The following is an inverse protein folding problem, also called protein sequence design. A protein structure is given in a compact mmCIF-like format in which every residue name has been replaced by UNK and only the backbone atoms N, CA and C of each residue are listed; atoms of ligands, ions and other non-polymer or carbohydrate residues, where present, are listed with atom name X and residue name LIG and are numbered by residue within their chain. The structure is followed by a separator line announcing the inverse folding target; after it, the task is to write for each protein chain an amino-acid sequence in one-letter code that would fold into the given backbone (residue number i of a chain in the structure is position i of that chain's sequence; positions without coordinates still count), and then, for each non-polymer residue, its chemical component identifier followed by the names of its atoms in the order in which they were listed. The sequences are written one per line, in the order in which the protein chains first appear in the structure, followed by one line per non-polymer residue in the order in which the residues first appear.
data_IF_777784570180
#
_entry.id   IF_777784570180
#
_cell.length_a   1.000
_cell.length_b   1.000
_cell.length_c   1.000
_cell.angle_alpha   90.00
_cell.angle_beta   90.00
_cell.angle_gamma   90.00
#
_symmetry.space_group_name_H-M   'P 1'
#
loop_
_entity.id
_entity.type
_entity.pdbx_description
1 polymer ?
#
# COMPACT_ATOMS: atom_id res chain seq x y z
N UNK A 1 -29.99 11.16 -7.97
CA UNK A 1 -28.23 10.96 -8.40
C UNK A 1 -27.84 10.31 -6.92
N UNK A 2 -27.47 8.90 -7.13
CA UNK A 2 -27.10 8.18 -5.84
C UNK A 2 -25.35 8.30 -5.57
N UNK A 3 -24.76 8.69 -4.89
CA UNK A 3 -23.70 9.54 -4.53
C UNK A 3 -22.35 8.44 -5.00
N UNK A 4 -21.50 8.41 -5.78
CA UNK A 4 -20.42 7.62 -6.40
C UNK A 4 -19.73 7.78 -4.97
N UNK A 5 -19.76 6.39 -4.02
CA UNK A 5 -18.74 6.74 -2.71
C UNK A 5 -17.49 6.25 -3.88
N UNK A 6 -16.49 7.03 -3.31
CA UNK A 6 -15.50 7.03 -3.88
C UNK A 6 -14.58 5.65 -3.03
N UNK A 7 -13.84 4.95 -3.59
CA UNK A 7 -13.54 4.12 -2.91
C UNK A 7 -11.87 3.74 -2.60
N UNK A 8 -11.75 4.87 -1.46
CA UNK A 8 -10.48 5.02 -0.96
C UNK A 8 -10.22 4.00 0.14
N UNK A 9 -11.91 4.03 0.79
CA UNK A 9 -12.03 3.15 1.74
C UNK A 9 -13.16 2.21 1.52
N UNK A 10 -12.44 0.70 1.14
CA UNK A 10 -14.06 -0.42 0.64
C UNK A 10 -14.90 -0.74 2.04
N UNK A 11 -15.67 0.07 2.42
CA UNK A 11 -17.62 -0.08 2.80
C UNK A 11 -17.98 -1.48 2.24
N UNK A 12 -17.57 -2.45 2.57
CA UNK A 12 -18.46 -3.67 1.92
C UNK A 12 -19.07 -4.40 3.30
N UNK A 13 -20.60 -3.56 3.02
CA UNK A 13 -22.04 -3.88 3.99
C UNK A 13 -22.49 -4.77 3.32
N UNK A 14 -22.41 -6.03 2.48
CA UNK A 14 -23.01 -6.81 1.79
C UNK A 14 -24.35 -7.78 2.75
N UNK A 15 -25.53 -7.04 2.61
CA UNK A 15 -26.59 -7.89 2.89
C UNK A 15 -27.46 -7.51 1.92
N UNK A 16 -27.66 -8.08 0.67
CA UNK A 16 -28.86 -8.68 -0.26
C UNK A 16 -29.13 -9.68 -0.48
N UNK A 17 -30.12 -10.69 0.07
CA UNK A 17 -30.71 -11.46 -0.12
C UNK A 17 -31.64 -11.07 -1.64
N UNK A 18 -30.83 -12.14 -2.36
CA UNK A 18 -31.64 -12.15 -3.80
C UNK A 18 -32.76 -13.15 -3.61
N UNK A 19 -33.81 -13.49 -3.78
CA UNK A 19 -35.06 -14.43 -3.66
C UNK A 19 -34.82 -14.51 -6.01
N UNK A 20 -34.01 -15.73 -6.25
CA UNK A 20 -34.65 -16.19 -7.52
C UNK A 20 -35.29 -17.24 -8.14
N UNK A 21 -36.60 -17.48 -8.02
CA UNK A 21 -37.10 -18.67 -8.71
C UNK A 21 -37.10 -18.24 -10.26
N UNK A 22 -36.69 -19.88 -10.65
CA UNK A 22 -36.88 -20.54 -11.72
C UNK A 22 -36.27 -19.82 -12.94
N UNK A 23 -35.79 -21.05 -13.52
CA UNK A 23 -36.14 -21.51 -14.76
C UNK A 23 -34.98 -22.83 -15.07
N UNK A 24 -35.72 -24.01 -15.67
CA UNK A 24 -35.04 -25.40 -15.43
C UNK A 24 -33.79 -25.85 -16.47
N UNK A 25 -32.99 -26.46 -16.30
CA UNK A 25 -31.43 -27.04 -17.05
C UNK A 25 -30.95 -28.06 -16.61
N UNK A 26 -31.09 -29.28 -16.44
CA UNK A 26 -30.42 -30.16 -16.43
C UNK A 26 -28.51 -30.67 -16.38
N UNK A 27 -28.51 -31.08 -15.10
CA UNK A 27 -27.35 -31.45 -14.15
C UNK A 27 -25.86 -31.20 -14.68
N UNK A 28 -25.38 -30.51 -13.92
CA UNK A 28 -24.31 -29.98 -13.35
C UNK A 28 -23.93 -30.49 -11.61
N UNK A 29 -23.66 -31.61 -11.28
CA UNK A 29 -23.45 -31.49 -10.10
C UNK A 29 -22.02 -30.89 -9.83
N UNK A 30 -22.42 -29.85 -8.73
CA UNK A 30 -21.30 -28.99 -8.64
C UNK A 30 -20.23 -29.73 -6.97
N UNK A 31 -19.14 -29.65 -6.78
CA UNK A 31 -18.64 -30.90 -6.14
C UNK A 31 -19.41 -30.79 -4.47
N UNK A 32 -19.50 -31.58 -4.22
CA UNK A 32 -20.61 -31.58 -2.95
C UNK A 32 -19.61 -31.08 -1.37
N UNK A 33 -17.95 -31.27 -2.10
CA UNK A 33 -16.98 -30.78 -0.41
C UNK A 33 -15.90 -29.45 -1.51
N UNK A 34 -16.85 -28.47 -1.08
CA UNK A 34 -16.32 -27.20 -0.76
C UNK A 34 -15.48 -27.46 1.27
N UNK A 35 -14.37 -27.59 1.30
CA UNK A 35 -13.90 -27.62 2.82
C UNK A 35 -14.19 -26.23 3.32
N UNK A 36 -15.26 -26.44 4.48
CA UNK A 36 -15.70 -26.02 4.83
C UNK A 36 -14.39 -25.29 5.79
N UNK A 37 -14.09 -23.47 5.50
CA UNK A 37 -12.88 -23.35 6.54
C UNK A 37 -13.89 -23.05 7.86
N UNK A 38 -13.31 -23.95 9.36
CA UNK A 38 -13.72 -23.66 10.23
C UNK A 38 -13.39 -22.63 11.27
N UNK A 39 -14.27 -21.47 10.80
CA UNK A 39 -14.11 -20.15 11.40
C UNK A 39 -13.95 -20.00 12.63
N UNK A 40 -12.84 -20.57 12.86
CA UNK A 40 -11.92 -20.16 14.27
C UNK A 40 -11.94 -18.55 13.81
N UNK A 41 -12.81 -17.82 14.84
CA UNK A 41 -12.28 -16.23 14.90
C UNK A 41 -10.97 -16.25 15.14
N UNK A 42 -9.81 -16.85 14.96
CA UNK A 42 -8.52 -16.63 15.81
C UNK A 42 -8.26 -15.04 16.22
N UNK A 43 -7.74 -15.10 17.20
CA UNK A 43 -7.55 -13.22 17.80
C UNK A 43 -6.28 -13.40 16.83
N UNK A 44 -6.22 -11.78 16.31
CA UNK A 44 -4.88 -11.65 15.49
C UNK A 44 -3.75 -11.98 16.63
N UNK A 45 -3.11 -12.68 15.52
CA UNK A 45 -1.68 -13.02 16.22
C UNK A 45 -0.71 -11.92 16.68
N UNK A 46 -0.40 -11.75 17.47
CA UNK A 46 0.23 -10.45 17.77
C UNK A 46 1.66 -10.54 16.96
N UNK A 47 2.41 -10.71 16.13
CA UNK A 47 3.67 -11.21 15.71
C UNK A 47 4.82 -10.03 16.88
N UNK A 48 5.44 -11.18 17.87
CA UNK A 48 6.08 -10.67 18.90
C UNK A 48 7.40 -10.29 18.15
N UNK A 49 7.49 -8.78 18.31
CA UNK A 49 8.99 -8.32 17.36
C UNK A 49 10.08 -8.41 18.66
N UNK A 50 11.40 -9.09 17.82
CA UNK A 50 12.22 -8.58 18.92
C UNK A 50 12.61 -7.24 19.75
N UNK A 51 13.64 -7.35 20.79
CA UNK A 51 14.06 -5.86 21.35
C UNK A 51 15.43 -5.78 19.92
N UNK A 52 15.91 -5.94 19.54
CA UNK A 52 17.31 -5.75 18.27
C UNK A 52 17.07 -6.76 17.27
N UNK A 53 17.09 -6.39 16.02
CA UNK A 53 17.34 -6.61 14.65
C UNK A 53 18.51 -7.62 14.84
N UNK A 54 17.85 -8.74 14.25
CA UNK A 54 18.93 -10.27 14.05
C UNK A 54 19.84 -10.18 12.88
N UNK A 55 21.10 -10.15 13.49
CA UNK A 55 22.00 -10.69 12.00
C UNK A 55 21.32 -10.48 10.75
N UNK A 56 21.04 -11.74 11.03
CA UNK A 56 20.59 -12.32 9.40
C UNK A 56 19.91 -11.51 8.69
N UNK A 57 19.00 -11.00 9.11
CA UNK A 57 18.14 -9.93 8.41
C UNK A 57 18.72 -8.81 8.12
N UNK A 58 19.67 -8.17 9.44
CA UNK A 58 20.31 -7.01 8.90
C UNK A 58 21.28 -7.37 7.61
N UNK A 59 21.54 -8.56 7.43
CA UNK A 59 22.38 -9.15 6.04
C UNK A 59 21.91 -8.73 5.17
N UNK A 60 20.89 -9.25 4.80
CA UNK A 60 19.36 -9.00 3.81
C UNK A 60 19.40 -7.79 3.99
N UNK A 61 18.63 -6.95 4.22
CA UNK A 61 18.90 -5.06 3.86
C UNK A 61 19.82 -4.59 4.05
N UNK A 62 20.94 -4.82 4.51
CA UNK A 62 22.38 -4.29 3.77
C UNK A 62 22.73 -4.75 2.36
N UNK A 63 22.59 -5.68 1.63
CA UNK A 63 22.80 -6.18 0.37
C UNK A 63 21.54 -5.46 -0.47
N UNK A 64 20.17 -5.44 0.28
CA UNK A 64 18.83 -5.07 -0.60
C UNK A 64 19.27 -3.12 -0.67
N UNK A 65 20.13 -2.51 0.32
CA UNK A 65 20.63 -1.00 0.53
C UNK A 65 21.58 -0.82 -0.71
N UNK A 66 22.43 -1.90 -0.79
CA UNK A 66 23.57 -1.84 -1.71
C UNK A 66 23.27 -1.76 -3.44
N UNK A 67 22.46 -2.99 -3.49
CA UNK A 67 21.75 -3.40 -4.57
C UNK A 67 21.11 -1.82 -5.16
N UNK A 68 20.18 -1.33 -4.21
CA UNK A 68 19.52 -0.07 -4.59
C UNK A 68 19.76 1.09 -5.06
N UNK A 69 21.21 1.09 -4.08
CA UNK A 69 21.76 2.39 -4.42
C UNK A 69 23.37 2.55 -4.87
N UNK A 70 23.70 1.64 -5.72
CA UNK A 70 24.76 1.12 -6.03
C UNK A 70 25.91 1.11 -5.58
N UNK A 71 25.68 0.72 -4.41
CA UNK A 71 26.65 0.82 -2.90
C UNK A 71 26.54 2.21 -2.36
N UNK A 72 25.82 3.42 -2.34
CA UNK A 72 25.86 4.44 -1.58
C UNK A 72 24.84 4.68 -0.87
N UNK A 73 24.62 3.86 0.28
CA UNK A 73 23.53 4.26 1.17
C UNK A 73 23.09 5.58 1.85
N UNK A 74 23.65 6.93 1.15
CA UNK A 74 23.49 8.16 1.43
C UNK A 74 22.32 8.54 0.79
N UNK A 75 22.23 7.56 -0.58
CA UNK A 75 20.57 8.09 -1.77
C UNK A 75 19.26 7.49 -1.44
N UNK A 76 19.49 6.51 0.13
CA UNK A 76 18.18 6.32 0.62
C UNK A 76 17.66 7.27 1.77
N UNK A 77 18.80 8.20 2.05
CA UNK A 77 18.72 9.48 3.17
C UNK A 77 17.73 10.53 2.28
N UNK A 78 18.07 10.91 0.85
CA UNK A 78 17.91 11.94 0.13
C UNK A 78 16.60 11.32 -0.56
N UNK A 79 16.07 9.94 -0.22
CA UNK A 79 15.08 9.58 -0.89
C UNK A 79 13.99 9.78 0.30
N UNK A 80 14.06 10.35 1.79
CA UNK A 80 13.05 10.54 2.81
C UNK A 80 12.25 12.13 2.41
N UNK A 81 12.66 12.45 1.35
CA UNK A 81 12.14 13.83 0.52
C UNK A 81 11.60 13.22 -1.15
N UNK A 82 10.26 12.67 -1.29
CA UNK A 82 10.29 12.60 -2.58
C UNK A 82 8.82 12.64 -3.38
N UNK A 83 9.23 12.75 -4.39
CA UNK A 83 7.60 12.94 -5.20
C UNK A 83 7.72 12.09 -6.17
N UNK A 84 6.27 11.33 -6.45
CA UNK A 84 6.03 10.03 -7.24
C UNK A 84 4.86 9.98 -8.36
N UNK A 85 4.99 10.02 -9.30
CA UNK A 85 3.54 10.37 -10.44
C UNK A 85 3.49 8.46 -11.01
N UNK A 86 2.55 8.48 -11.16
CA UNK A 86 1.50 6.93 -12.02
C UNK A 86 0.57 7.28 -12.27
N UNK A 87 0.10 6.57 -13.01
CA UNK A 87 -0.93 6.33 -13.76
C UNK A 87 -1.30 4.73 -13.64
N UNK A 88 -2.59 4.65 -14.18
CA UNK A 88 -2.86 2.59 -14.01
C UNK A 88 -4.42 2.75 -14.23
N UNK A 89 -4.85 2.04 -13.57
CA UNK A 89 -6.13 1.17 -13.27
C UNK A 89 -5.91 1.37 -11.51
N UNK A 90 -7.89 1.42 -11.02
CA UNK A 90 -8.30 1.38 -9.80
C UNK A 90 -9.07 0.35 -9.89
N UNK A 91 -9.71 -0.45 -9.37
CA UNK A 91 -10.74 -1.16 -9.46
C UNK A 91 -11.94 -1.07 -8.48
N UNK A 92 -12.89 -0.06 -9.46
CA UNK A 92 -13.79 0.47 -9.04
C UNK A 92 -15.23 -0.37 -9.03
N UNK A 93 -16.36 0.03 -8.05
CA UNK A 93 -17.46 -1.08 -8.55
C UNK A 93 -17.67 -1.84 -9.60
N UNK A 94 -17.53 -1.10 -10.92
CA UNK A 94 -18.33 -1.34 -12.38
C UNK A 94 -17.14 -1.94 -12.90
N UNK A 95 -16.20 -2.08 -12.10
CA UNK A 95 -14.64 -2.34 -12.90
C UNK A 95 -13.55 -1.77 -12.94
N UNK A 96 -12.42 -1.91 -13.65
CA UNK A 96 -11.23 -1.07 -13.46
C UNK A 96 -11.56 0.30 -14.02
N UNK A 97 -10.78 1.55 -13.71
CA UNK A 97 -11.30 3.00 -14.02
C UNK A 97 -9.71 3.54 -13.91
N UNK A 98 -9.28 4.17 -15.05
CA UNK A 98 -8.09 4.63 -15.22
C UNK A 98 -7.67 5.76 -14.88
N UNK A 99 -6.89 6.01 -13.86
CA UNK A 99 -6.35 6.82 -12.79
C UNK A 99 -5.12 7.31 -12.93
N UNK A 100 -4.94 8.22 -12.57
CA UNK A 100 -3.66 9.08 -12.12
C UNK A 100 -3.46 9.47 -10.36
N UNK A 101 -2.06 9.34 -9.95
CA UNK A 101 -2.05 9.61 -8.56
C UNK A 101 -0.67 10.06 -8.81
N UNK A 102 -0.37 11.47 -8.40
CA UNK A 102 0.76 12.16 -7.50
C UNK A 102 1.23 12.23 -5.88
N UNK A 103 1.81 11.60 -5.53
CA UNK A 103 2.35 11.73 -4.51
C UNK A 103 3.65 12.43 -3.94
N UNK A 104 3.52 13.71 -2.77
CA UNK A 104 4.62 14.05 -2.12
C UNK A 104 4.78 13.49 -1.05
N UNK A 105 6.10 13.36 -0.34
CA UNK A 105 6.35 12.76 0.77
C UNK A 105 7.50 13.40 1.79
N UNK A 106 7.26 14.11 2.56
CA UNK A 106 8.60 13.94 3.99
C UNK A 106 8.76 13.01 4.56
N UNK A 107 9.16 11.89 4.95
CA UNK A 107 9.64 10.87 6.28
C UNK A 107 10.04 11.76 7.11
N UNK A 108 9.10 11.02 8.68
CA UNK A 108 8.22 9.83 8.46
C UNK A 108 6.69 10.30 8.47
N UNK A 109 6.30 11.45 8.46
CA UNK A 109 4.85 12.22 9.12
C UNK A 109 4.10 13.02 8.26
N UNK A 110 5.05 13.24 6.58
CA UNK A 110 3.82 13.78 5.64
C UNK A 110 3.46 13.21 4.40
N UNK A 111 2.26 13.40 4.07
CA UNK A 111 2.47 12.76 2.72
C UNK A 111 1.02 13.65 2.34
N UNK A 112 1.37 13.99 1.20
CA UNK A 112 0.45 14.89 -0.42
C UNK A 112 -0.25 13.67 -1.05
N UNK A 113 -1.19 13.46 -1.39
CA UNK A 113 -1.46 12.24 -2.36
C UNK A 113 -3.05 12.68 -3.19
N UNK A 114 -2.65 12.62 -4.19
CA UNK A 114 -3.84 13.34 -5.09
C UNK A 114 -3.91 12.21 -6.32
N UNK A 115 -5.36 11.69 -6.23
CA UNK A 115 -5.80 10.94 -6.90
C UNK A 115 -7.17 11.52 -8.07
N UNK A 116 -6.58 11.26 -9.57
CA UNK A 116 -7.89 11.46 -10.21
C UNK A 116 -8.22 10.01 -10.90
N UNK A 117 -9.73 9.55 -10.82
CA UNK A 117 -9.98 8.74 -11.44
C UNK A 117 -10.83 9.11 -12.77
N UNK A 118 -10.48 8.40 -13.68
CA UNK A 118 -11.39 8.26 -14.80
C UNK A 118 -13.39 8.24 -14.70
N UNK A 119 -14.51 8.75 -15.60
CA UNK A 119 -15.53 8.44 -15.16
C UNK A 119 -15.53 9.39 -16.85
N UNK A 120 -17.24 8.98 -17.14
CA UNK A 120 -18.00 9.30 -18.26
C UNK A 120 -18.16 11.12 -18.56
N UNK A 121 -18.06 11.70 -17.11
CA UNK A 121 -18.31 12.82 -17.08
C UNK A 121 -16.84 13.87 -16.95
N UNK A 122 -15.75 12.98 -16.96
CA UNK A 122 -14.05 13.65 -16.85
C UNK A 122 -13.37 12.66 -15.31
N UNK A 123 -12.59 13.49 -14.81
CA UNK A 123 -11.69 12.82 -14.02
C UNK A 123 -12.36 13.62 -12.54
N UNK A 124 -13.13 12.75 -11.59
CA UNK A 124 -12.81 13.00 -10.14
C UNK A 124 -12.08 13.02 -9.62
N UNK A 125 -11.56 13.85 -8.25
CA UNK A 125 -10.31 14.12 -7.80
C UNK A 125 -10.27 13.98 -6.24
N UNK A 126 -9.53 12.78 -5.72
CA UNK A 126 -9.35 13.24 -4.56
C UNK A 126 -7.93 13.41 -4.10
N UNK A 127 -8.05 13.90 -2.33
CA UNK A 127 -7.02 14.48 -1.80
C UNK A 127 -6.79 13.72 -0.48
N UNK A 128 -5.51 13.37 -0.10
CA UNK A 128 -5.40 12.85 0.99
C UNK A 128 -3.98 13.94 1.49
N UNK A 129 -4.36 14.36 2.76
CA UNK A 129 -3.49 15.49 3.39
C UNK A 129 -2.68 14.88 4.70
N UNK A 130 -1.57 14.25 5.31
CA UNK A 130 -1.22 13.48 6.29
C UNK A 130 -0.44 14.80 6.63
N UNK A 131 -0.08 15.18 8.12
CA UNK A 131 0.77 15.55 8.63
C UNK A 131 0.79 15.34 10.30
N UNK A 132 1.21 14.46 10.26
CA UNK A 132 1.02 13.49 11.71
C UNK A 132 1.02 14.45 12.85
N UNK A 133 0.17 13.80 13.82
CA UNK A 133 -0.92 12.89 13.48
C UNK A 133 -2.34 13.51 12.91
N UNK A 134 -2.47 14.75 12.51
CA UNK A 134 -3.43 14.99 11.64
C UNK A 134 -3.63 14.48 10.08
N UNK A 135 -4.95 14.08 9.98
CA UNK A 135 -5.35 13.54 8.65
C UNK A 135 -6.70 14.78 7.99
N UNK A 136 -6.61 15.12 6.56
CA UNK A 136 -7.52 15.56 6.17
C UNK A 136 -7.48 14.44 5.13
N UNK A 137 -8.91 14.43 4.53
CA UNK A 137 -8.78 13.62 3.20
C UNK A 137 -10.35 14.44 2.81
N UNK A 138 -10.47 14.92 1.34
CA UNK A 138 -11.23 15.50 0.56
C UNK A 138 -11.32 15.29 -1.22
N UNK A 139 -12.40 15.48 -2.00
CA UNK A 139 -12.75 15.56 -3.10
C UNK A 139 -12.67 16.70 -3.60
N UNK A 140 -12.92 17.12 -4.50
CA UNK A 140 -12.98 18.20 -5.57
C UNK A 140 -14.22 17.83 -6.04
N UNK A 141 -15.49 18.51 -5.87
CA UNK A 141 -16.70 18.70 -6.27
C UNK A 141 -16.81 20.47 -6.51
N UNK A 142 -17.32 20.47 -8.07
CA UNK A 142 -17.89 21.52 -8.21
C UNK A 142 -16.70 22.82 -7.99
N UNK A 143 -15.81 21.98 -8.38
CA UNK A 143 -14.44 23.61 -8.16
C UNK A 143 -13.82 23.56 -6.82
N UNK A 144 -14.30 23.14 -5.83
CA UNK A 144 -13.85 23.15 -4.22
C UNK A 144 -13.46 22.10 -3.87
N UNK A 145 -12.65 22.12 -2.63
CA UNK A 145 -12.55 20.94 -1.78
C UNK A 145 -14.02 20.60 -0.37
N UNK A 146 -14.22 19.24 -0.55
CA UNK A 146 -15.25 19.17 0.22
C UNK A 146 -14.42 17.94 1.19
N UNK A 147 -14.71 18.11 2.25
CA UNK A 147 -13.87 17.23 3.39
C UNK A 147 -14.29 16.08 3.27
N UNK A 148 -13.95 14.93 3.47
CA UNK A 148 -14.54 13.49 3.87
C UNK A 148 -14.76 13.25 5.38
N UNK A 149 -15.82 13.15 6.10
CA UNK A 149 -16.18 13.06 7.26
C UNK A 149 -15.56 11.82 7.74
N UNK A 150 -15.34 11.61 8.56
CA UNK A 150 -14.98 10.21 9.22
C UNK A 150 -15.45 10.13 10.70
N UNK A 151 -16.19 8.84 11.21
CA UNK A 151 -17.17 8.78 12.52
C UNK A 151 -16.08 8.32 13.74
N UNK A 152 -14.47 7.91 13.02
CA UNK A 152 -13.90 8.41 14.23
C UNK A 152 -12.40 9.13 13.50
N UNK A 153 -12.01 9.81 14.14
CA UNK A 153 -10.81 10.84 13.06
C UNK A 153 -9.39 10.07 13.55
N UNK A 154 -8.93 8.97 14.18
CA UNK A 154 -7.76 8.52 14.33
C UNK A 154 -7.38 7.23 13.76
N UNK A 155 -8.63 6.63 13.53
CA UNK A 155 -8.01 5.35 13.22
C UNK A 155 -7.98 5.48 11.31
N UNK A 156 -8.90 6.33 10.90
CA UNK A 156 -7.97 6.52 9.43
C UNK A 156 -6.95 7.28 9.53
N UNK A 157 -6.18 7.69 10.21
CA UNK A 157 -4.77 8.79 10.35
C UNK A 157 -3.93 7.70 10.54
N UNK A 158 -3.99 6.58 11.44
CA UNK A 158 -3.14 5.37 11.69
C UNK A 158 -3.25 4.48 10.27
N UNK A 159 -4.38 3.85 9.95
CA UNK A 159 -4.58 3.38 8.94
C UNK A 159 -3.59 4.01 7.75
N UNK A 160 -3.95 5.08 7.27
CA UNK A 160 -3.07 5.88 6.27
C UNK A 160 -2.08 6.32 6.02
N UNK A 161 -1.66 6.15 7.37
CA UNK A 161 0.01 6.52 8.01
C UNK A 161 0.66 5.03 7.74
N UNK A 162 0.21 4.10 8.01
CA UNK A 162 0.56 2.57 7.75
C UNK A 162 0.76 2.41 6.51
N UNK A 163 -0.41 2.62 5.67
CA UNK A 163 -0.14 2.66 4.51
C UNK A 163 0.58 3.50 3.41
N UNK A 164 1.03 4.29 3.79
CA UNK A 164 2.23 5.39 3.08
C UNK A 164 3.52 4.76 3.15
N UNK A 165 3.64 4.35 4.76
CA UNK A 165 4.85 3.27 5.17
C UNK A 165 5.18 2.17 4.03
N UNK A 166 3.80 1.36 4.08
CA UNK A 166 4.34 0.22 3.01
C UNK A 166 4.31 0.57 1.66
N UNK A 167 3.04 1.47 0.91
CA UNK A 167 3.17 1.16 -0.21
C UNK A 167 4.36 2.21 -0.80
N UNK A 168 5.09 3.21 -0.31
CA UNK A 168 5.38 4.61 -0.97
C UNK A 168 6.70 4.25 0.01
N UNK A 169 7.15 4.60 0.96
CA UNK A 169 8.29 4.74 1.65
C UNK A 169 9.13 3.51 1.75
N UNK A 170 8.70 2.16 1.66
CA UNK A 170 9.09 0.87 1.63
C UNK A 170 9.87 0.45 0.38
N UNK A 171 9.18 1.11 -0.60
CA UNK A 171 9.89 1.15 -2.08
C UNK A 171 11.10 1.86 -2.23
N UNK A 172 10.94 2.75 -1.80
CA UNK A 172 12.77 2.92 -1.48
C UNK A 172 13.62 2.93 -0.47
N UNK A 173 13.48 2.11 0.58
CA UNK A 173 13.92 1.38 1.65
C UNK A 173 14.62 2.69 2.70
N UNK A 174 13.42 3.66 2.63
CA UNK A 174 13.63 4.60 3.94
C UNK A 174 13.40 4.21 5.31
N UNK A 175 12.24 3.69 5.37
CA UNK A 175 12.03 2.97 6.99
C UNK A 175 13.40 1.40 7.72
N UNK A 176 13.82 1.18 6.58
CA UNK A 176 15.01 0.34 6.94
C UNK A 176 16.33 0.95 7.10
N UNK A 177 16.37 1.92 6.63
CA UNK A 177 17.51 2.91 7.00
C UNK A 177 17.73 3.80 8.50
N UNK A 178 15.71 3.62 9.23
CA UNK A 178 16.02 4.21 10.47
C UNK A 178 16.38 3.00 11.69
N UNK A 179 17.48 3.50 12.32
CA UNK A 179 17.78 3.05 13.46
C UNK A 179 16.99 2.47 14.27
N UNK A 180 15.68 3.15 14.59
CA UNK A 180 14.62 2.44 15.29
C UNK A 180 13.87 1.47 14.61
N UNK A 181 13.90 1.41 13.76
CA UNK A 181 13.01 0.17 12.94
C UNK A 181 14.15 -1.23 13.34
N UNK A 182 13.62 -2.47 13.71
CA UNK A 182 13.95 -3.73 13.95
C UNK A 182 13.47 -4.78 12.54
N UNK A 183 14.40 -5.22 12.29
CA UNK A 183 14.81 -6.48 11.12
C UNK A 183 14.74 -7.86 12.02
N UNK A 184 14.23 -8.82 11.53
CA UNK A 184 13.54 -10.03 11.74
C UNK A 184 12.99 -11.15 10.86
N UNK A 185 13.61 -12.37 11.25
CA UNK A 185 12.53 -13.74 11.03
C UNK A 185 12.81 -13.48 9.25
N UNK A 186 14.54 -14.12 9.43
CA UNK A 186 15.04 -13.75 8.09
C UNK A 186 14.99 -15.40 7.45
N UNK A 187 14.66 -15.66 5.90
CA UNK A 187 14.41 -16.90 5.44
C UNK A 187 14.16 -16.77 4.36
N UNK A 188 14.37 -17.98 3.67
CA UNK A 188 14.47 -18.19 2.29
C UNK A 188 13.35 -18.70 1.72
N UNK A 189 12.55 -17.89 0.98
CA UNK A 189 10.81 -18.76 0.26
C UNK A 189 11.33 -18.58 -1.26
N UNK A 190 9.94 -19.38 -1.91
CA UNK A 190 10.12 -19.00 -3.39
C UNK A 190 8.89 -17.80 -3.47
N UNK A 191 9.46 -16.90 -4.61
CA UNK A 191 8.07 -15.44 -4.29
C UNK A 191 7.63 -15.83 -6.09
N UNK A 192 6.71 -16.63 -6.60
CA UNK A 192 6.41 -16.63 -7.63
C UNK A 192 7.62 -17.91 -8.04
N UNK A 193 7.59 -18.60 -8.02
CA UNK A 193 8.71 -20.36 -8.33
C UNK A 193 10.46 -18.99 -8.27
N UNK A 194 10.46 -17.88 -8.57
CA UNK A 194 11.72 -17.48 -7.98
C UNK A 194 12.25 -17.54 -6.46
N UNK A 195 13.57 -17.56 -5.98
CA UNK A 195 14.37 -17.20 -4.90
C UNK A 195 14.40 -16.18 -4.43
N UNK A 196 13.66 -16.30 -3.02
CA UNK A 196 13.06 -14.52 -2.74
C UNK A 196 13.79 -14.89 -0.39
N UNK A 197 15.15 -13.84 -0.49
CA UNK A 197 15.19 -13.83 0.79
C UNK A 197 13.80 -13.11 1.43
N UNK A 198 13.48 -13.31 2.55
CA UNK A 198 12.45 -12.86 2.96
C UNK A 198 12.25 -12.61 4.43
N UNK A 199 12.32 -11.15 5.11
CA UNK A 199 12.42 -10.64 6.76
C UNK A 199 10.95 -9.84 6.87
N UNK A 200 11.12 -10.01 7.99
CA UNK A 200 10.08 -9.05 8.67
C UNK A 200 10.60 -8.11 9.39
N UNK A 201 10.02 -6.41 9.09
CA UNK A 201 10.31 -4.92 9.46
C UNK A 201 9.36 -4.46 10.16
N UNK A 202 10.11 -4.31 11.95
CA UNK A 202 8.91 -3.29 12.55
C UNK A 202 9.65 -1.78 12.73
N UNK A 203 8.84 -1.04 12.12
CA UNK A 203 9.12 0.88 12.11
C UNK A 203 8.58 1.03 13.25
N UNK A 204 8.75 2.35 13.55
CA UNK A 204 7.94 2.73 14.75
C UNK A 204 6.85 2.80 14.42
N UNK A 205 5.47 3.03 15.11
CA UNK A 205 3.92 3.08 14.60
C UNK A 205 3.67 2.59 13.90
N UNK A 206 4.13 1.51 13.51
CA UNK A 206 3.35 1.25 12.05
C UNK A 206 3.06 -0.58 12.48
N UNK A 207 2.46 -1.03 11.18
CA UNK A 207 2.36 -2.65 11.20
C UNK A 207 3.69 -3.17 10.90
N UNK A 208 3.80 -4.59 11.52
CA UNK A 208 5.00 -5.23 11.06
C UNK A 208 4.89 -5.41 9.35
N UNK A 209 5.85 -5.25 9.11
CA UNK A 209 5.41 -5.35 6.86
C UNK A 209 6.90 -7.09 6.88
N UNK A 210 6.18 -7.45 6.05
CA UNK A 210 7.01 -8.59 5.34
C UNK A 210 7.36 -8.60 4.24
N UNK A 211 8.78 -8.30 4.23
CA UNK A 211 9.63 -7.71 2.71
C UNK A 211 10.20 -9.14 2.05
N UNK A 212 9.75 -8.89 0.70
CA UNK A 212 10.75 -10.06 -0.33
C UNK A 212 11.56 -9.61 -1.12
N UNK A 213 12.50 -9.86 -0.71
CA UNK A 213 13.99 -9.31 -1.93
C UNK A 213 14.80 -10.43 -3.12
N UNK A 214 14.58 -10.16 -4.15
CA UNK A 214 14.77 -10.80 -5.06
C UNK A 214 16.58 -11.24 -4.81
N UNK A 215 16.70 -12.62 -4.95
CA UNK A 215 17.65 -13.37 -3.98
C UNK A 215 19.05 -13.00 -5.06
N UNK A 216 19.27 -12.62 -5.95
CA UNK A 216 19.89 -12.62 -7.11
C UNK A 216 20.26 -10.75 -7.41
N UNK A 217 19.51 -9.80 -7.62
CA UNK A 217 19.64 -8.52 -7.15
C UNK A 217 19.37 -7.82 -6.15
N UNK A 218 18.86 -8.44 -4.97
CA UNK A 218 18.80 -7.87 -3.80
C UNK A 218 17.72 -6.83 -3.32
N UNK A 219 16.70 -6.52 -5.09
CA UNK A 219 15.97 -5.77 -4.76
C UNK A 219 14.82 -6.15 -4.14
N UNK A 220 13.85 -4.96 -3.87
CA UNK A 220 12.61 -5.46 -3.40
C UNK A 220 11.46 -5.47 -3.71
N UNK A 221 10.84 -6.89 -3.70
CA UNK A 221 9.85 -7.17 -4.67
C UNK A 221 8.29 -7.19 -4.38
N UNK A 222 8.41 -7.26 -3.46
CA UNK A 222 6.78 -7.26 -2.39
C UNK A 222 7.19 -6.80 -1.04
N UNK A 223 6.21 -5.83 -0.68
CA UNK A 223 5.46 -5.51 0.24
C UNK A 223 4.70 -6.30 0.88
N UNK A 224 4.16 -6.85 2.38
CA UNK A 224 2.95 -7.13 2.71
C UNK A 224 2.90 -6.69 3.90
N UNK A 225 1.79 -6.84 4.26
CA UNK A 225 1.32 -6.23 6.20
C UNK A 225 0.25 -6.60 6.13
N UNK A 226 -0.39 -6.89 7.69
CA UNK A 226 -2.13 -6.73 8.08
C UNK A 226 -2.10 -5.57 8.78
N UNK A 227 -3.34 -4.66 8.06
CA UNK A 227 -3.87 -3.70 8.83
C UNK A 227 -5.82 -3.53 9.30
N UNK A 228 -5.71 -3.23 10.41
CA UNK A 228 -7.44 -3.13 10.14
C UNK A 228 -7.53 -1.38 9.97
N UNK A 229 -8.35 -1.23 8.45
CA UNK A 229 -9.07 -0.18 8.08
C UNK A 229 -9.88 0.24 8.82
N UNK A 230 -10.19 1.75 8.61
CA UNK A 230 -11.66 2.31 8.92
C UNK A 230 -12.97 1.89 8.24
N UNK A 231 -13.58 1.07 9.40
CA UNK A 231 -14.73 0.50 9.54
C UNK A 231 -14.94 -0.65 9.43
N UNK A 232 -13.28 -1.43 9.57
CA UNK A 232 -13.55 -2.73 9.74
C UNK A 232 -13.03 -3.40 10.84
N UNK A 233 -13.96 -4.51 11.55
CA UNK A 233 -13.73 -4.92 12.62
C UNK A 233 -12.16 -6.19 12.54
N UNK A 234 -11.93 -6.29 11.30
CA UNK A 234 -10.79 -7.34 11.35
C UNK A 234 -9.48 -6.85 10.24
N UNK A 235 -8.43 -6.95 10.56
CA UNK A 235 -7.57 -6.71 9.48
C UNK A 235 -7.32 -7.21 8.27
N UNK A 236 -7.17 -6.46 7.00
CA UNK A 236 -6.83 -6.96 6.14
C UNK A 236 -5.45 -6.82 5.52
N UNK A 237 -5.29 -8.40 4.73
CA UNK A 237 -4.01 -8.25 4.56
C UNK A 237 -3.65 -7.83 3.10
N UNK A 238 -2.87 -7.17 3.20
CA UNK A 238 -2.40 -6.13 2.12
C UNK A 238 -1.10 -6.49 1.60
N UNK A 239 -0.90 -6.45 -0.19
CA UNK A 239 0.07 -6.99 -0.86
C UNK A 239 0.54 -5.94 -1.69
N UNK A 240 1.91 -4.94 -1.77
CA UNK A 240 2.01 -4.22 -2.89
C UNK A 240 3.16 -5.12 -3.59
N UNK A 241 3.31 -5.54 -4.99
CA UNK A 241 4.41 -6.02 -5.91
C UNK A 241 5.15 -4.78 -6.65
N UNK A 242 6.36 -4.70 -6.35
CA UNK A 242 7.45 -4.15 -7.14
C UNK A 242 7.81 -4.62 -8.30
N UNK A 243 8.06 -4.71 -9.62
CA UNK A 243 8.32 -4.27 -10.51
C UNK A 243 9.35 -3.41 -11.67
N UNK A 244 9.81 -4.21 -12.70
CA UNK A 244 10.73 -3.10 -13.96
C UNK A 244 11.65 -2.19 -12.94
N UNK A 245 12.23 -2.32 -12.11
CA UNK A 245 13.25 -1.40 -11.09
C UNK A 245 13.84 -0.49 -12.60
N UNK A 246 13.93 0.19 -12.17
CA UNK A 246 14.88 1.40 -12.94
C UNK A 246 15.20 2.81 -11.95
N UNK A 247 16.97 3.34 -12.43
CA UNK A 247 18.01 3.75 -11.76
C UNK A 247 16.93 5.25 -12.11
N UNK A 248 17.12 5.88 -11.36
CA UNK A 248 16.71 7.00 -11.05
C UNK A 248 17.39 8.31 -9.59
N UNK A 249 17.66 8.93 -9.82
CA UNK A 249 19.04 10.02 -9.57
C UNK A 249 20.12 8.56 -8.78
N UNK A 250 20.39 7.85 -9.22
CA UNK A 250 21.29 6.61 -8.47
C UNK A 250 19.83 5.64 -7.75
N UNK A 251 19.70 5.98 -7.64
CA UNK A 251 18.38 4.96 -6.61
C UNK A 251 17.87 3.77 -7.38
N UNK A 252 17.76 2.47 -7.57
CA UNK A 252 16.72 1.46 -7.88
C UNK A 252 15.50 1.50 -7.46
N UNK A 253 14.78 2.05 -8.18
CA UNK A 253 13.22 2.40 -7.98
C UNK A 253 11.90 1.37 -8.57
N UNK A 254 10.96 0.89 -8.58
CA UNK A 254 10.52 0.12 -9.31
C UNK A 254 9.52 1.33 -10.26
N UNK A 255 9.18 0.83 -11.47
CA UNK A 255 8.81 1.10 -12.78
C UNK A 255 7.19 0.94 -12.92
N UNK A 256 7.35 -0.43 -11.85
CA UNK A 256 5.60 -0.69 -11.51
C UNK A 256 4.97 -0.91 -10.01
N UNK A 257 4.25 -0.94 -9.78
CA UNK A 257 3.62 -1.13 -8.15
C UNK A 257 2.06 -1.53 -8.83
N UNK A 258 1.61 -3.01 -7.92
CA UNK A 258 0.49 -3.83 -8.18
C UNK A 258 -0.03 -3.81 -6.68
N UNK A 259 -1.22 -2.92 -6.05
CA UNK A 259 -1.78 -3.41 -4.87
C UNK A 259 -2.60 -4.37 -5.00
N UNK A 260 -2.22 -5.68 -4.18
CA UNK A 260 -3.27 -7.10 -3.63
C UNK A 260 -4.11 -6.47 -1.89
N UNK A 261 -5.59 -6.91 -2.00
CA UNK A 261 -5.89 -7.40 -0.88
C UNK A 261 -5.64 -8.87 -0.54
N UNK A 262 -5.09 -9.81 0.16
CA UNK A 262 -4.82 -11.11 -0.41
C UNK A 262 -6.29 -11.62 -0.31
N UNK A 263 -7.41 -11.12 -0.29
CA UNK A 263 -9.03 -12.24 -0.27
C UNK A 263 -9.51 -11.64 -1.26
N UNK A 264 -9.02 -11.02 -2.40
CA UNK A 264 -9.77 -10.78 -3.62
C UNK A 264 -8.46 -11.20 -5.07
N UNK A 265 -9.11 -12.29 -5.93
CA UNK A 265 -8.52 -13.06 -6.94
C UNK A 265 -7.86 -11.70 -7.62
N UNK A 266 -8.12 -10.54 -8.14
CA UNK A 266 -7.89 -9.74 -8.64
C UNK A 266 -6.96 -8.59 -7.99
N UNK A 267 -6.17 -7.56 -8.29
CA UNK A 267 -5.40 -6.53 -7.91
C UNK A 267 -6.71 -5.48 -7.95
N UNK A 268 -6.45 -4.87 -6.73
CA UNK A 268 -7.36 -3.41 -6.49
C UNK A 268 -6.49 -2.75 -7.37
N UNK A 269 -5.17 -1.98 -7.59
CA UNK A 269 -4.59 -0.96 -8.43
C UNK A 269 -3.48 -1.66 -9.39
N UNK A 270 -3.11 -1.04 -10.56
CA UNK A 270 -2.12 -1.56 -10.74
C UNK A 270 -1.98 0.04 -11.54
N UNK A 271 -0.44 0.02 -11.21
CA UNK A 271 0.12 1.71 -11.49
C UNK A 271 1.85 1.24 -12.67
N UNK A 272 1.58 2.28 -13.75
CA UNK A 272 3.04 2.58 -14.12
C UNK A 272 3.17 3.49 -13.82
N UNK A 273 4.37 3.60 -12.94
CA UNK A 273 5.36 4.71 -12.37
C UNK A 273 5.74 5.44 -13.52
N UNK A 274 5.52 6.74 -13.61
CA UNK A 274 6.15 7.89 -14.73
C UNK A 274 7.63 8.56 -14.18
N UNK A 275 7.49 8.93 -13.10
CA UNK A 275 8.35 9.21 -12.46
C UNK A 275 8.62 9.35 -11.12
N UNK A 276 10.03 8.92 -10.85
CA UNK A 276 10.59 9.55 -8.77
C UNK A 276 10.76 11.01 -9.23
N UNK A 277 11.04 11.37 -8.41
CA UNK A 277 11.63 12.60 -7.84
C UNK A 277 12.26 12.49 -6.34
N UNK A 278 13.21 12.94 -6.40
CA UNK A 278 13.77 13.53 -4.68
C UNK A 278 14.48 14.46 -4.41
N UNK A 279 13.61 15.62 -4.48
CA UNK A 279 13.77 17.10 -4.18
C UNK A 279 14.56 16.98 -3.17
N UNK A 280 15.19 17.92 -2.34
CA UNK A 280 15.92 18.18 -0.99
C UNK A 280 14.73 18.75 -0.28
N UNK A 281 13.35 19.95 -0.95
CA UNK A 281 12.30 19.50 0.11
C UNK A 281 11.27 20.26 -0.86
N UNK A 282 9.71 19.70 -0.48
CA UNK A 282 8.87 19.95 -0.57
C UNK A 282 8.14 21.16 0.40
N UNK A 283 7.28 22.08 -0.32
CA UNK A 283 6.47 23.03 0.46
C UNK A 283 5.81 22.54 1.48
N UNK A 284 5.92 23.02 2.50
CA UNK A 284 5.14 23.07 3.42
C UNK A 284 3.34 23.24 3.39
N UNK A 285 3.09 23.81 2.58
CA UNK A 285 1.51 24.36 2.00
C UNK A 285 0.99 22.74 1.76
N UNK A 286 1.82 22.28 0.57
CA UNK A 286 1.37 21.17 0.28
C UNK A 286 0.62 19.79 1.14
N UNK A 287 0.84 20.04 2.20
CA UNK A 287 0.70 18.73 3.10
C UNK A 287 -0.49 19.18 4.46
N UNK A 288 -1.28 20.44 3.86
CA UNK A 288 -1.95 21.31 4.82
C UNK A 288 -3.59 20.79 4.15
N UNK A 289 -4.47 21.11 4.72
CA UNK A 289 -5.93 20.86 3.70
C UNK A 289 -5.93 22.39 2.87
N UNK A 290 -6.82 22.00 1.39
CA UNK A 290 -6.54 23.30 0.73
C UNK A 290 -7.67 24.34 1.10
N UNK A 291 -6.89 25.19 1.33
CA UNK A 291 -8.46 26.46 1.48
C UNK A 291 -9.58 26.84 0.47
#
# INVERSE_FOLDING_TARGET
MRGVWVSVLFVTAAAVMSFNTGCGGSEKSLPQHVPENTGQAGATAVVAVPDKSEPAAVAVVGRAVKAATDGNPARVERAKVNRLRMKGTVMGPNGPVPSRRLVEAVWPDRLAQTDEFGSDSGFGKTLVRLRRPVLWVGRIAEGKAVPVEFADGKAPEAAIAAESVGRHWMAVLVPLADSRTVVFDAKKLLLNGQPADVIRAAAPGTPVFTLWFDEKSGLLLQVGFSQVEPGNTKPTDKVFTLRDHRATDGLMVPGRIEYRQSALPLPLEEWAVEGWEFPERIEEGGFDPPK
#
